data_IF_479649513560
#
_entry.id   IF_479649513560
#
_cell.length_a   1.000
_cell.length_b   1.000
_cell.length_c   1.000
_cell.angle_alpha   90.00
_cell.angle_beta   90.00
_cell.angle_gamma   90.00
#
_symmetry.space_group_name_H-M   'P 1'
#
loop_
_entity.id
_entity.type
_entity.pdbx_description
1 polymer ?
#
# COMPACT_ATOMS: atom_id res chain seq x y z
N UNK A 1 12.89 -42.22 7.79
CA UNK A 1 12.68 -40.96 7.96
C UNK A 1 14.13 -40.15 9.28
N UNK A 2 15.14 -40.29 8.73
CA UNK A 2 16.19 -39.94 9.30
C UNK A 2 16.57 -38.93 8.54
N UNK A 3 16.50 -38.80 7.37
CA UNK A 3 17.18 -38.15 6.03
C UNK A 3 16.24 -36.54 5.78
N UNK A 4 14.97 -36.55 6.36
CA UNK A 4 13.86 -35.79 5.61
C UNK A 4 14.51 -34.50 6.94
N UNK A 5 14.76 -34.87 7.97
CA UNK A 5 14.72 -33.89 9.51
C UNK A 5 16.17 -33.28 9.10
N UNK A 6 17.20 -33.98 8.81
CA UNK A 6 18.79 -32.98 8.51
C UNK A 6 18.25 -32.04 6.87
N UNK A 7 17.31 -32.01 6.36
CA UNK A 7 16.74 -31.12 5.03
C UNK A 7 16.56 -29.73 5.78
N UNK A 8 15.52 -30.33 6.81
CA UNK A 8 14.70 -28.58 7.66
C UNK A 8 15.37 -27.82 8.16
N UNK A 9 16.79 -28.72 8.80
CA UNK A 9 17.48 -27.89 9.91
C UNK A 9 18.34 -27.18 8.74
N UNK A 10 18.70 -27.70 7.41
CA UNK A 10 19.88 -26.40 6.56
C UNK A 10 19.37 -25.27 5.78
N UNK A 11 18.22 -25.87 5.90
CA UNK A 11 16.93 -24.31 5.17
C UNK A 11 16.78 -23.55 5.99
N UNK A 12 16.88 -23.24 7.52
CA UNK A 12 16.16 -22.86 8.41
C UNK A 12 17.24 -20.96 8.49
N UNK A 13 18.61 -21.40 8.45
CA UNK A 13 19.69 -20.32 8.81
C UNK A 13 19.36 -19.03 7.52
N UNK A 14 19.06 -20.07 6.14
CA UNK A 14 18.73 -18.83 4.70
C UNK A 14 18.11 -18.13 4.79
N UNK A 15 16.24 -18.55 5.39
CA UNK A 15 15.82 -17.88 5.60
C UNK A 15 15.39 -16.51 6.63
N UNK A 16 16.47 -17.26 7.65
CA UNK A 16 16.82 -15.45 8.61
C UNK A 16 17.70 -14.76 7.88
N UNK A 17 18.92 -15.00 7.30
CA UNK A 17 19.58 -13.94 6.48
C UNK A 17 19.29 -13.45 5.24
N UNK A 18 18.02 -13.70 5.15
CA UNK A 18 17.57 -13.09 3.56
C UNK A 18 16.01 -12.12 4.59
N UNK A 19 15.61 -11.72 5.70
CA UNK A 19 14.95 -11.62 6.00
C UNK A 19 15.44 -10.27 6.80
N UNK A 20 16.99 -10.55 7.72
CA UNK A 20 17.51 -9.30 7.89
C UNK A 20 17.99 -8.58 6.93
N UNK A 21 18.18 -9.19 5.59
CA UNK A 21 19.35 -8.24 4.36
C UNK A 21 17.63 -7.18 4.13
N UNK A 22 16.09 -8.02 4.06
CA UNK A 22 15.55 -7.19 3.30
C UNK A 22 15.08 -6.67 4.52
N UNK A 23 14.34 -6.48 5.75
CA UNK A 23 14.31 -5.40 6.40
C UNK A 23 15.44 -4.36 6.91
N UNK A 24 16.97 -4.27 6.54
CA UNK A 24 18.34 -3.54 6.33
C UNK A 24 17.96 -2.42 5.32
N UNK A 25 17.52 -2.91 4.32
CA UNK A 25 16.93 -2.31 2.57
C UNK A 25 15.91 -1.31 2.67
N UNK A 26 14.68 -2.09 4.03
CA UNK A 26 13.76 -0.92 3.93
C UNK A 26 14.05 -0.11 5.01
N UNK A 27 14.89 -0.31 6.29
CA UNK A 27 15.26 0.87 7.09
C UNK A 27 16.10 2.08 6.19
N UNK A 28 16.97 1.33 5.38
CA UNK A 28 17.42 2.76 4.89
C UNK A 28 16.94 3.29 3.77
N UNK A 29 15.46 2.52 2.99
CA UNK A 29 14.41 3.42 2.39
C UNK A 29 13.61 4.13 2.81
N UNK A 30 13.36 4.06 4.22
CA UNK A 30 12.83 4.97 4.93
C UNK A 30 13.17 5.92 5.46
N UNK A 31 14.50 5.49 6.25
CA UNK A 31 15.57 6.93 6.22
C UNK A 31 15.78 7.78 5.36
N UNK A 32 16.11 7.47 4.05
CA UNK A 32 16.46 8.29 2.98
C UNK A 32 14.93 9.08 2.50
N UNK A 33 14.24 8.70 2.70
CA UNK A 33 12.84 8.84 2.01
C UNK A 33 12.44 10.45 3.48
N UNK A 34 12.74 9.90 4.93
CA UNK A 34 12.36 10.62 5.90
C UNK A 34 13.32 12.35 5.16
N UNK A 35 14.76 12.08 5.03
CA UNK A 35 15.74 12.65 4.86
C UNK A 35 14.91 13.88 3.61
N UNK A 36 14.45 13.41 2.60
CA UNK A 36 13.92 13.91 0.97
C UNK A 36 12.39 14.35 1.83
N UNK A 37 12.38 14.28 3.13
CA UNK A 37 10.62 14.96 3.52
C UNK A 37 11.08 16.48 4.08
N UNK A 38 12.06 16.05 5.18
CA UNK A 38 12.21 16.95 5.53
C UNK A 38 13.22 18.48 4.38
N UNK A 39 13.81 18.20 4.03
CA UNK A 39 14.44 18.93 2.92
C UNK A 39 13.60 19.64 2.01
N UNK A 40 12.29 18.93 2.28
CA UNK A 40 11.04 19.15 0.77
C UNK A 40 10.45 20.65 1.38
N UNK A 41 10.00 20.05 2.89
CA UNK A 41 9.26 21.07 4.02
C UNK A 41 9.79 22.06 4.23
N UNK A 42 11.41 21.90 4.06
CA UNK A 42 12.20 23.27 4.14
C UNK A 42 11.92 24.32 3.22
N UNK A 43 12.32 23.43 1.82
CA UNK A 43 12.23 24.36 0.50
C UNK A 43 10.80 25.13 0.86
N UNK A 44 9.43 24.44 0.97
CA UNK A 44 8.23 25.10 0.99
C UNK A 44 8.19 25.88 2.10
N UNK A 45 8.73 26.02 3.29
CA UNK A 45 8.46 26.55 4.24
C UNK A 45 8.95 28.41 4.13
N UNK A 46 9.62 27.96 3.54
CA UNK A 46 11.26 29.18 2.79
C UNK A 46 10.72 29.89 1.38
N UNK A 47 9.50 29.31 0.88
CA UNK A 47 8.87 29.45 -0.30
C UNK A 47 9.66 29.18 -1.45
N UNK A 48 11.27 28.55 -1.62
CA UNK A 48 12.10 28.09 -2.42
C UNK A 48 11.10 27.59 -3.65
N UNK A 49 9.85 26.89 -2.72
CA UNK A 49 9.32 25.70 -4.17
C UNK A 49 7.82 25.86 -3.60
N UNK A 50 6.31 25.46 -4.28
CA UNK A 50 4.96 25.21 -4.23
C UNK A 50 4.86 24.50 -3.15
N UNK A 51 3.92 24.42 -2.33
CA UNK A 51 3.37 23.08 -1.79
C UNK A 51 2.96 22.48 -3.07
N UNK A 52 2.76 22.43 -4.56
CA UNK A 52 2.49 21.82 -5.16
C UNK A 52 3.91 20.25 -5.88
N UNK A 53 4.71 21.83 -5.97
CA UNK A 53 6.07 21.14 -6.15
C UNK A 53 7.06 19.91 -5.57
N UNK A 54 6.10 20.55 -4.06
CA UNK A 54 7.16 19.80 -3.07
C UNK A 54 6.21 18.75 -2.69
N UNK A 55 4.37 18.60 -3.05
CA UNK A 55 4.46 17.00 -3.24
C UNK A 55 4.41 16.43 -4.46
N UNK A 56 4.43 16.80 -5.37
CA UNK A 56 5.17 16.00 -6.83
C UNK A 56 6.77 15.48 -6.26
N UNK A 57 7.27 16.39 -6.06
CA UNK A 57 8.98 15.48 -5.48
C UNK A 57 9.05 14.93 -4.43
N UNK A 58 7.95 14.80 -3.62
CA UNK A 58 7.42 13.52 -2.61
C UNK A 58 7.70 12.24 -3.21
N UNK A 59 6.03 12.26 -4.50
CA UNK A 59 5.62 11.54 -4.81
C UNK A 59 7.15 10.22 -5.46
N UNK A 60 7.68 11.31 -6.45
CA UNK A 60 9.06 10.74 -7.31
C UNK A 60 10.09 10.02 -6.67
N UNK A 61 10.11 10.91 -5.05
CA UNK A 61 11.14 10.00 -4.37
C UNK A 61 10.94 8.84 -3.17
N UNK A 62 9.08 8.85 -3.58
CA UNK A 62 8.38 7.52 -2.88
C UNK A 62 8.66 6.11 -4.25
N UNK A 63 8.66 6.77 -5.37
CA UNK A 63 8.38 5.87 -6.76
C UNK A 63 9.74 5.42 -6.50
N UNK A 64 11.07 6.23 -6.18
CA UNK A 64 12.49 5.90 -6.40
C UNK A 64 12.59 4.73 -5.39
N UNK A 65 12.11 5.16 -4.51
CA UNK A 65 12.97 4.42 -2.96
C UNK A 65 12.43 3.08 -2.93
N UNK A 66 10.35 3.29 -2.74
CA UNK A 66 9.40 1.89 -2.52
C UNK A 66 9.17 0.89 -3.96
N UNK A 67 9.93 1.40 -4.90
CA UNK A 67 9.17 0.24 -6.89
C UNK A 67 9.89 -0.43 -6.71
N UNK A 68 10.47 -1.57 -5.58
CA UNK A 68 11.43 -2.73 -5.03
C UNK A 68 10.58 -3.81 -4.62
N UNK A 69 9.18 -3.73 -5.10
CA UNK A 69 7.91 -5.14 -4.93
C UNK A 69 7.46 -5.83 -6.38
N UNK A 70 7.43 -4.76 -7.01
CA UNK A 70 6.71 -4.98 -8.18
C UNK A 70 7.45 -5.38 -9.48
N UNK A 71 8.86 -5.56 -9.32
CA UNK A 71 9.59 -6.16 -10.58
C UNK A 71 10.70 -7.80 -10.66
N UNK A 72 10.57 -7.66 -8.88
CA UNK A 72 11.12 -9.75 -8.92
C UNK A 72 9.79 -10.35 -8.90
N UNK A 73 8.59 -10.11 -9.12
CA UNK A 73 7.56 -11.17 -9.05
C UNK A 73 6.97 -11.31 -10.45
N UNK A 74 7.23 -10.04 -11.77
CA UNK A 74 7.19 -9.80 -13.02
C UNK A 74 8.38 -10.15 -14.77
N UNK A 75 8.87 -10.32 -13.62
CA UNK A 75 10.10 -10.61 -14.83
C UNK A 75 10.23 -11.80 -15.62
N UNK A 76 9.49 -12.98 -14.76
CA UNK A 76 9.28 -14.24 -15.33
C UNK A 76 7.97 -14.76 -15.44
N UNK A 77 7.14 -13.53 -15.35
CA UNK A 77 5.80 -13.84 -15.63
C UNK A 77 4.94 -12.61 -15.94
N UNK A 78 5.46 -12.18 -17.32
CA UNK A 78 4.49 -11.34 -18.25
C UNK A 78 3.35 -12.61 -18.58
N UNK A 79 2.22 -12.52 -17.60
CA UNK A 79 0.99 -12.52 -17.72
C UNK A 79 0.62 -11.69 -18.26
N UNK A 80 0.26 -11.14 -19.90
CA UNK A 80 -1.27 -10.70 -20.09
C UNK A 80 -2.16 -11.21 -19.95
N UNK A 81 -2.59 -10.54 -18.43
CA UNK A 81 -4.07 -10.85 -18.23
C UNK A 81 -4.20 -9.29 -17.88
N UNK A 82 -4.95 -8.53 -18.78
CA UNK A 82 -5.95 -7.52 -18.81
C UNK A 82 -6.60 -7.46 -17.70
N UNK A 83 -6.06 -7.04 -16.35
CA UNK A 83 -7.00 -7.46 -15.36
C UNK A 83 -6.91 -6.30 -14.97
N UNK A 84 -7.74 -4.98 -15.10
CA UNK A 84 -7.92 -3.68 -14.31
C UNK A 84 -8.66 -4.17 -12.39
N UNK A 85 -7.97 -2.75 -11.97
CA UNK A 85 -7.96 -2.88 -10.73
C UNK A 85 -9.67 -3.55 -10.39
N UNK A 86 -10.93 -3.47 -11.13
CA UNK A 86 -12.08 -3.87 -10.82
C UNK A 86 -12.55 -5.29 -11.18
N UNK A 87 -11.57 -5.66 -11.70
CA UNK A 87 -11.58 -7.38 -11.67
C UNK A 87 -10.87 -8.08 -10.21
N UNK A 88 -10.18 -7.21 -9.93
CA UNK A 88 -9.86 -8.02 -8.15
C UNK A 88 -10.99 -7.27 -7.48
N UNK A 89 -11.87 -6.23 -7.51
CA UNK A 89 -13.06 -6.52 -7.06
C UNK A 89 -14.08 -7.16 -6.78
N UNK A 90 -14.08 -7.82 -8.21
CA UNK A 90 -14.94 -9.06 -9.07
C UNK A 90 -14.97 -10.21 -8.34
N UNK A 91 -13.70 -10.88 -8.48
CA UNK A 91 -13.27 -11.94 -7.96
C UNK A 91 -13.46 -12.20 -6.28
N UNK A 92 -14.13 -10.71 -5.79
CA UNK A 92 -14.46 -10.29 -4.14
C UNK A 92 -15.77 -10.65 -4.59
N UNK A 93 -16.57 -10.28 -4.89
CA UNK A 93 -17.99 -10.84 -5.25
C UNK A 93 -18.47 -9.30 -5.40
N UNK A 94 -17.37 -8.38 -5.66
CA UNK A 94 -17.95 -6.82 -5.51
C UNK A 94 -18.13 -6.44 -6.88
N UNK A 95 -19.36 -6.35 -7.92
CA UNK A 95 -19.29 -6.35 -9.45
C UNK A 95 -19.06 -4.42 -10.07
N UNK A 96 -19.55 -3.53 -9.13
CA UNK A 96 -19.61 -2.08 -9.61
C UNK A 96 -18.68 -1.59 -8.82
N UNK A 97 -17.80 -1.32 -8.84
CA UNK A 97 -17.11 -0.05 -8.44
C UNK A 97 -17.14 1.65 -8.59
N UNK A 98 -18.07 1.80 -9.30
CA UNK A 98 -18.44 3.08 -9.97
C UNK A 98 -19.05 3.77 -9.04
N UNK A 99 -19.79 3.37 -7.92
CA UNK A 99 -20.18 3.99 -6.71
C UNK A 99 -18.95 4.24 -5.49
N UNK A 100 -18.27 3.45 -5.86
CA UNK A 100 -17.17 3.91 -4.78
C UNK A 100 -16.17 4.82 -5.08
N UNK A 101 -15.59 4.76 -6.59
CA UNK A 101 -14.77 5.78 -7.00
C UNK A 101 -15.51 6.96 -7.28
N UNK A 102 -17.03 6.95 -7.46
CA UNK A 102 -17.50 8.30 -7.22
C UNK A 102 -17.74 9.01 -5.90
N UNK A 103 -17.64 8.36 -5.21
CA UNK A 103 -18.09 8.37 -3.64
C UNK A 103 -16.24 9.20 -3.15
N UNK A 104 -15.42 8.34 -3.48
CA UNK A 104 -13.76 8.79 -3.02
C UNK A 104 -13.62 10.25 -3.90
N UNK A 105 -14.12 10.71 -5.17
CA UNK A 105 -13.66 11.47 -6.00
C UNK A 105 -14.59 12.70 -4.98
N UNK A 106 -15.77 12.67 -4.85
CA UNK A 106 -16.65 14.05 -4.10
C UNK A 106 -15.96 14.00 -3.16
N UNK A 107 -15.38 13.15 -2.32
CA UNK A 107 -14.55 13.38 -0.93
C UNK A 107 -13.32 14.36 -0.94
N UNK A 108 -13.04 14.46 -2.41
CA UNK A 108 -11.79 15.39 -2.74
C UNK A 108 -10.45 14.43 -3.09
N UNK A 109 -9.99 12.77 -2.95
CA UNK A 109 -9.57 12.17 -3.32
C UNK A 109 -9.08 12.55 -5.02
N UNK A 110 -7.90 12.68 -5.20
CA UNK A 110 -7.56 12.99 -6.93
C UNK A 110 -7.56 11.37 -7.09
N UNK A 111 -7.15 11.20 -8.76
CA UNK A 111 -7.42 9.90 -9.47
C UNK A 111 -5.94 8.73 -8.67
N UNK A 112 -4.73 10.14 -8.81
CA UNK A 112 -3.35 8.93 -8.38
C UNK A 112 -3.98 8.61 -6.53
N UNK A 113 -4.30 9.10 -6.12
CA UNK A 113 -4.85 8.89 -4.47
C UNK A 113 -6.04 7.23 -5.00
N UNK A 114 -6.50 7.61 -5.74
CA UNK A 114 -8.06 6.53 -5.59
C UNK A 114 -7.08 4.55 -6.13
N UNK A 115 -6.28 5.44 -7.23
CA UNK A 115 -5.67 4.07 -7.61
C UNK A 115 -5.08 3.42 -6.77
N UNK A 116 -4.29 4.29 -5.56
CA UNK A 116 -3.25 3.59 -4.70
C UNK A 116 -4.17 2.97 -3.54
N UNK A 117 -5.61 4.19 -3.23
CA UNK A 117 -6.10 3.32 -2.06
C UNK A 117 -6.98 1.89 -2.47
N UNK A 118 -7.62 2.22 -3.98
CA UNK A 118 -8.52 0.86 -4.18
C UNK A 118 -7.72 -0.59 -4.57
N UNK A 119 -6.32 -0.48 -4.32
CA UNK A 119 -5.21 -1.43 -4.24
C UNK A 119 -5.05 -1.91 -3.08
N UNK A 120 -5.28 -0.52 -2.10
CA UNK A 120 -4.47 -1.32 -0.66
C UNK A 120 -5.81 -1.74 0.32
N UNK A 121 -7.29 -1.72 -0.48
CA UNK A 121 -8.55 -1.66 0.09
C UNK A 121 -8.95 -3.09 -0.07
N UNK A 122 -8.02 -3.61 -1.55
CA UNK A 122 -7.69 -5.20 -1.40
C UNK A 122 -7.55 -5.99 0.17
N UNK A 123 -6.83 -5.54 0.33
CA UNK A 123 -5.98 -6.09 1.21
C UNK A 123 -6.45 -5.77 3.00
N UNK A 124 -7.44 -4.64 3.11
CA UNK A 124 -8.45 -4.12 4.03
C UNK A 124 -9.70 -5.34 4.14
N UNK A 125 -10.16 -5.43 2.91
CA UNK A 125 -11.48 -5.99 2.78
C UNK A 125 -10.97 -7.63 3.45
N UNK A 126 -10.14 -8.17 2.74
CA UNK A 126 -9.02 -9.36 3.35
C UNK A 126 -9.28 -9.57 4.96
N UNK A 127 -8.42 -8.07 5.14
CA UNK A 127 -7.73 -8.12 6.86
C UNK A 127 -9.16 -8.18 8.03
N UNK A 128 -10.59 -7.30 7.15
CA UNK A 128 -11.68 -7.68 7.64
C UNK A 128 -12.63 -8.66 7.63
N UNK A 129 -12.01 -9.31 6.68
CA UNK A 129 -12.96 -10.85 6.39
C UNK A 129 -12.52 -11.68 7.60
N UNK A 130 -11.11 -11.21 7.89
CA UNK A 130 -10.31 -12.25 9.26
C UNK A 130 -10.55 -12.00 10.75
N UNK A 131 -10.61 -10.75 10.07
CA UNK A 131 -10.49 -10.12 12.21
C UNK A 131 -12.56 -9.80 12.56
N UNK A 132 -13.34 -9.67 11.40
CA UNK A 132 -14.28 -9.47 11.68
C UNK A 132 -14.58 -8.11 12.26
N UNK A 133 -15.65 -8.53 13.74
CA UNK A 133 -16.55 -7.02 14.64
C UNK A 133 -15.33 -6.32 15.20
N UNK A 134 -14.00 -6.80 15.39
CA UNK A 134 -12.88 -6.60 15.97
C UNK A 134 -11.69 -5.56 15.02
N UNK A 135 -11.87 -5.68 13.90
CA UNK A 135 -11.38 -4.74 12.76
C UNK A 135 -11.30 -3.47 12.78
N UNK A 136 -10.16 -2.94 13.18
CA UNK A 136 -10.10 -1.73 13.61
C UNK A 136 -8.50 -1.35 12.16
N UNK A 137 -8.26 0.02 11.82
CA UNK A 137 -7.86 0.04 10.90
C UNK A 137 -6.15 0.69 11.53
N UNK A 138 -5.46 -0.60 11.79
CA UNK A 138 -4.26 -1.16 12.79
C UNK A 138 -2.84 0.25 12.04
N UNK A 139 -2.48 0.88 13.03
CA UNK A 139 -1.24 2.02 12.77
C UNK A 139 -0.58 1.92 11.80
N UNK A 140 -0.08 0.60 10.65
CA UNK A 140 0.01 0.62 9.55
C UNK A 140 -0.67 0.37 8.32
N UNK A 141 -2.27 0.85 8.46
CA UNK A 141 -2.56 1.32 7.35
C UNK A 141 -3.02 2.55 7.70
N UNK A 142 -3.69 3.34 8.61
CA UNK A 142 -3.40 4.41 9.33
C UNK A 142 -2.10 5.34 8.41
N UNK A 143 -0.81 4.57 8.68
CA UNK A 143 0.39 5.40 8.28
C UNK A 143 0.25 5.31 6.55
N UNK A 144 0.06 4.21 6.47
CA UNK A 144 -0.22 4.27 4.75
C UNK A 144 -0.69 5.25 4.04
N UNK A 145 -2.11 5.57 4.34
CA UNK A 145 -2.84 6.79 3.74
C UNK A 145 -2.52 7.76 3.91
N UNK A 146 -2.43 8.08 5.35
CA UNK A 146 -1.92 9.24 5.73
C UNK A 146 -0.56 10.16 4.62
N UNK A 147 0.79 9.04 5.46
CA UNK A 147 2.04 9.78 4.89
C UNK A 147 2.37 9.06 3.33
N UNK A 148 1.88 7.69 3.33
CA UNK A 148 2.04 7.31 1.83
C UNK A 148 1.38 7.70 0.70
N UNK A 149 0.11 7.77 0.64
CA UNK A 149 -1.14 8.62 0.18
C UNK A 149 -1.10 9.87 0.11
N UNK A 150 -1.43 10.59 1.19
CA UNK A 150 -1.44 12.08 1.85
C UNK A 150 -2.93 11.92 1.75
N UNK A 151 -3.66 11.29 1.80
CA UNK A 151 -5.02 11.38 2.55
C UNK A 151 -5.08 12.15 4.42
N UNK A 152 -6.36 13.00 3.82
CA UNK A 152 -6.84 13.30 5.38
C UNK A 152 -7.30 12.62 6.51
N UNK A 153 -7.20 12.93 7.71
CA UNK A 153 -8.18 11.83 8.57
C UNK A 153 -9.80 11.66 8.12
N UNK A 154 -9.98 12.34 7.91
CA UNK A 154 -11.36 11.99 7.43
C UNK A 154 -11.27 10.87 6.22
N UNK A 155 -10.27 11.25 5.00
CA UNK A 155 -10.60 10.38 4.01
C UNK A 155 -9.91 9.12 4.41
N UNK A 156 -9.35 8.98 5.46
CA UNK A 156 -8.72 7.61 6.25
C UNK A 156 -10.30 6.92 6.66
N UNK A 157 -10.81 7.63 7.78
CA UNK A 157 -11.82 6.86 7.87
C UNK A 157 -13.42 6.71 6.92
N UNK A 158 -12.97 7.24 5.77
CA UNK A 158 -14.12 7.07 4.69
C UNK A 158 -13.66 5.51 3.88
N UNK A 159 -12.06 5.73 4.01
CA UNK A 159 -11.52 4.42 3.09
C UNK A 159 -12.49 2.88 4.29
N UNK A 160 -11.81 3.03 5.84
CA UNK A 160 -12.16 2.11 6.77
C UNK A 160 -13.62 1.75 6.13
N UNK A 161 -14.30 2.97 6.38
CA UNK A 161 -16.17 2.78 6.88
C UNK A 161 -16.53 2.11 5.21
N UNK A 162 -15.86 2.43 4.29
CA UNK A 162 -16.36 1.51 2.79
C UNK A 162 -15.48 0.09 2.75
N UNK A 163 -14.39 0.21 3.25
CA UNK A 163 -13.90 -0.96 3.44
C UNK A 163 -15.06 -2.03 4.30
N UNK A 164 -14.95 -1.78 5.42
CA UNK A 164 -16.11 -2.70 6.43
C UNK A 164 -17.55 -2.78 5.36
N UNK A 165 -17.95 -1.96 4.61
CA UNK A 165 -19.23 -2.22 3.82
C UNK A 165 -18.94 -3.10 2.49
N UNK A 166 -17.88 -3.22 1.81
CA UNK A 166 -17.15 -3.94 0.68
C UNK A 166 -17.06 -5.47 1.47
N UNK A 167 -16.46 -5.83 2.68
CA UNK A 167 -16.48 -6.50 3.44
C UNK A 167 -17.49 -7.79 3.37
N UNK A 168 -19.07 -7.02 4.03
CA UNK A 168 -19.84 -7.66 4.33
C UNK A 168 -20.88 -7.95 3.48
N UNK A 169 -20.04 -7.49 1.43
CA UNK A 169 -20.65 -7.65 0.23
C UNK A 169 -19.96 -8.83 -0.37
N UNK A 170 -18.79 -9.13 0.53
CA UNK A 170 -17.80 -10.10 -0.36
C UNK A 170 -18.05 -11.33 -0.62
N UNK A 171 -17.35 -12.24 -0.84
CA UNK A 171 -18.00 -13.93 -0.74
C UNK A 171 -16.99 -14.35 -0.35
#
# INVERSE_FOLDING_TARGET
MKNFILTVILCFPLVLIAQESSDRNRADARSRYEKIRQYTAAAVERGDITEEEGRERMLAARKRLFKDRNRRRNDDQVSDTGSGIDEHYARLGISDMSRVKNLFKENGMTESQMDLVLRMMIRVIHTVNTEGDEFQLGKRFTHYFENDVGLTGEQVQLVERVSKRLAGRSR
#
